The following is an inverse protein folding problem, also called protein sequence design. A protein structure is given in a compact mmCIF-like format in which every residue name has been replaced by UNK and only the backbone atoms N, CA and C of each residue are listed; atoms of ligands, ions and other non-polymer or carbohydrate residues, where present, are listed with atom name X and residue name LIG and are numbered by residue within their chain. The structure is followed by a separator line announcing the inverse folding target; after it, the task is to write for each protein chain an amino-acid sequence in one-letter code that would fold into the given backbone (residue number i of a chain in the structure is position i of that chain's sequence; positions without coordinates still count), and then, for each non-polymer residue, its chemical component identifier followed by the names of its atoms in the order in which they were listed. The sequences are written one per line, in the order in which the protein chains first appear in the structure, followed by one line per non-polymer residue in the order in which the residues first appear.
data_IF_276552070267
#
_entry.id   IF_276552070267
#
_cell.length_a   1.000
_cell.length_b   1.000
_cell.length_c   1.000
_cell.angle_alpha   90.00
_cell.angle_beta   90.00
_cell.angle_gamma   90.00
#
_symmetry.space_group_name_H-M   'P 1'
#
loop_
_entity.id
_entity.type
_entity.pdbx_description
1 polymer ?
#
# COMPACT_ATOMS: atom_id res chain seq x y z
N UNK A 1 -8.79 3.84 25.64
CA UNK A 1 -9.59 3.38 24.42
C UNK A 1 -8.88 3.83 23.09
N UNK A 2 -9.18 2.94 22.27
CA UNK A 2 -8.14 3.06 20.89
C UNK A 2 -8.66 4.49 20.34
N UNK A 3 -7.32 5.30 20.13
CA UNK A 3 -7.29 6.52 19.45
C UNK A 3 -7.59 6.07 17.77
N UNK A 4 -8.91 5.96 17.00
CA UNK A 4 -8.90 5.90 15.56
C UNK A 4 -8.63 6.35 14.72
N UNK A 5 -8.84 8.09 14.89
CA UNK A 5 -8.44 9.26 14.27
C UNK A 5 -7.44 10.08 15.04
N UNK A 6 -6.99 10.53 14.25
CA UNK A 6 -6.04 12.33 14.44
C UNK A 6 -7.28 13.23 15.70
N UNK A 7 -8.34 13.05 15.88
CA UNK A 7 -9.38 13.80 17.07
C UNK A 7 -8.82 13.18 18.10
N UNK A 8 -8.38 12.27 18.70
CA UNK A 8 -8.45 11.47 19.83
C UNK A 8 -9.74 11.49 20.42
N UNK A 9 -10.70 11.25 19.37
CA UNK A 9 -12.00 11.44 20.15
C UNK A 9 -12.34 9.60 20.18
N UNK A 10 -12.80 9.32 21.54
CA UNK A 10 -13.57 7.88 21.43
C UNK A 10 -14.31 7.55 20.74
N UNK A 11 -14.43 6.37 20.14
CA UNK A 11 -15.07 5.65 19.39
C UNK A 11 -15.82 4.49 19.66
N UNK A 12 -16.73 4.03 19.70
CA UNK A 12 -17.37 2.81 19.70
C UNK A 12 -16.43 2.00 18.63
N UNK A 13 -16.43 0.87 19.48
CA UNK A 13 -15.83 -0.24 18.79
C UNK A 13 -16.93 -0.57 17.69
N UNK A 14 -15.78 -1.24 16.40
CA UNK A 14 -16.60 -2.25 15.59
C UNK A 14 -17.52 -3.52 16.21
N UNK A 15 -18.22 -3.84 15.42
CA UNK A 15 -19.03 -4.94 15.59
C UNK A 15 -20.07 -5.41 14.15
N UNK A 16 -19.42 -6.30 13.89
CA UNK A 16 -19.98 -6.99 12.64
C UNK A 16 -21.43 -7.10 12.04
N UNK A 17 -22.40 -7.59 13.22
CA UNK A 17 -23.75 -7.69 13.34
C UNK A 17 -24.70 -6.21 13.43
N UNK A 18 -23.79 -4.69 14.05
CA UNK A 18 -24.45 -3.77 14.48
C UNK A 18 -24.19 -2.67 13.14
N UNK A 19 -23.08 -3.01 12.71
CA UNK A 19 -22.13 -1.70 11.77
C UNK A 19 -21.46 -2.95 10.07
N UNK A 20 -22.15 -3.79 9.91
CA UNK A 20 -21.73 -4.35 8.85
C UNK A 20 -22.43 -3.39 7.28
N UNK A 21 -23.26 -2.22 7.33
CA UNK A 21 -23.76 -1.61 6.57
C UNK A 21 -22.37 -0.31 6.15
N UNK A 22 -21.09 -0.58 6.91
CA UNK A 22 -20.11 0.63 6.80
C UNK A 22 -19.64 -0.12 5.73
N UNK A 23 -19.70 -1.45 5.66
CA UNK A 23 -18.23 -2.21 4.53
C UNK A 23 -19.04 -1.80 3.22
N UNK A 24 -18.10 -1.58 2.39
CA UNK A 24 -17.78 -1.18 0.44
C UNK A 24 -17.38 -2.76 0.14
N UNK A 25 -18.44 -3.20 -0.81
CA UNK A 25 -18.18 -3.83 -1.63
C UNK A 25 -17.79 -2.99 -2.74
N UNK A 26 -17.07 -3.53 -3.60
CA UNK A 26 -16.25 -2.85 -4.97
C UNK A 26 -17.51 -3.51 -6.14
N UNK A 27 -17.55 -4.69 -6.03
CA UNK A 27 -18.45 -5.25 -7.17
C UNK A 27 -19.63 -4.97 -7.14
N UNK A 28 -20.26 -4.32 -6.34
CA UNK A 28 -21.72 -4.06 -5.81
C UNK A 28 -22.19 -2.34 -5.94
N UNK A 29 -20.82 -1.41 -6.57
CA UNK A 29 -21.21 -0.24 -6.17
C UNK A 29 -22.13 0.61 -6.71
N UNK A 30 -23.25 1.47 -6.59
CA UNK A 30 -24.62 1.95 -6.77
C UNK A 30 -24.05 2.67 -8.29
N UNK A 31 -24.21 2.27 -9.58
CA UNK A 31 -24.09 3.30 -10.76
C UNK A 31 -23.68 4.85 -10.82
N UNK A 32 -24.49 4.95 -10.02
CA UNK A 32 -24.16 6.79 -10.10
C UNK A 32 -22.62 6.68 -8.84
N UNK A 33 -21.80 5.87 -8.49
CA UNK A 33 -21.17 6.11 -7.62
C UNK A 33 -19.68 6.77 -8.73
N UNK A 34 -19.58 8.19 -7.94
CA UNK A 34 -18.68 8.87 -9.06
C UNK A 34 -17.32 8.17 -9.12
N UNK A 35 -16.88 8.19 -10.45
CA UNK A 35 -15.43 7.87 -10.37
C UNK A 35 -14.42 8.89 -11.30
N UNK A 36 -13.45 8.73 -10.86
CA UNK A 36 -12.08 8.97 -10.94
C UNK A 36 -11.23 8.57 -12.51
N UNK A 37 -11.48 8.83 -13.69
CA UNK A 37 -11.23 7.73 -14.66
C UNK A 37 -9.10 8.58 -15.25
N UNK A 38 -8.11 7.35 -15.40
CA UNK A 38 -6.61 6.99 -15.24
C UNK A 38 -6.77 6.78 -16.36
N UNK A 39 -4.91 6.64 -16.87
CA UNK A 39 -4.43 6.26 -18.03
C UNK A 39 -3.74 4.94 -17.49
N UNK A 40 -3.61 3.93 -17.83
CA UNK A 40 -3.20 2.52 -17.44
C UNK A 40 -1.42 2.57 -16.70
N UNK A 41 -1.21 3.39 -16.49
CA UNK A 41 -0.06 4.28 -15.47
C UNK A 41 -0.60 4.60 -14.41
N UNK A 42 -2.04 4.78 -13.72
CA UNK A 42 -2.63 5.31 -13.26
C UNK A 42 -1.93 6.91 -12.31
N UNK A 43 -1.45 7.47 -13.76
CA UNK A 43 -1.41 8.93 -13.65
C UNK A 43 -3.32 9.49 -14.12
N UNK A 44 -2.97 10.76 -13.86
CA UNK A 44 -4.41 11.24 -13.76
C UNK A 44 -4.27 12.43 -14.91
N UNK A 45 -6.02 11.86 -15.81
CA UNK A 45 -6.47 12.42 -16.81
C UNK A 45 -6.25 11.38 -18.43
N UNK A 46 -7.15 10.58 -17.69
CA UNK A 46 -7.84 9.91 -19.46
C UNK A 46 -8.94 10.78 -20.45
N UNK A 47 -8.76 10.53 -21.31
CA UNK A 47 -10.17 11.42 -21.67
C UNK A 47 -11.45 9.86 -22.39
N UNK A 48 -11.86 9.35 -21.36
CA UNK A 48 -12.90 8.64 -21.86
C UNK A 48 -12.62 6.96 -22.25
N UNK A 49 -11.10 6.82 -22.03
CA UNK A 49 -11.40 5.05 -22.44
C UNK A 49 -10.01 4.99 -20.92
N UNK A 50 -10.19 5.44 -19.89
CA UNK A 50 -9.29 5.05 -18.56
C UNK A 50 -9.62 3.98 -17.77
N UNK A 51 -8.58 3.42 -16.71
CA UNK A 51 -9.57 2.68 -15.92
C UNK A 51 -9.92 3.48 -14.59
N UNK A 52 -11.09 3.00 -14.35
CA UNK A 52 -12.62 3.64 -13.35
C UNK A 52 -12.10 3.24 -11.59
N UNK A 53 -11.57 4.40 -11.15
CA UNK A 53 -11.30 4.09 -9.65
C UNK A 53 -12.57 4.47 -9.05
N UNK A 54 -13.06 4.49 -7.77
CA UNK A 54 -14.27 5.08 -7.15
C UNK A 54 -13.46 6.22 -6.41
N UNK A 55 -14.35 7.44 -6.45
CA UNK A 55 -13.84 9.08 -6.18
C UNK A 55 -13.24 8.68 -4.54
N UNK A 56 -13.95 7.99 -4.23
CA UNK A 56 -14.00 8.21 -2.54
C UNK A 56 -12.28 7.40 -2.27
N UNK A 57 -12.24 6.74 -3.08
CA UNK A 57 -10.71 6.30 -2.96
C UNK A 57 -9.86 7.19 -3.94
N UNK A 58 -10.10 7.27 -4.92
CA UNK A 58 -9.23 8.00 -5.96
C UNK A 58 -9.22 9.63 -5.35
N UNK A 59 -9.55 10.33 -5.02
CA UNK A 59 -9.80 11.55 -4.39
C UNK A 59 -8.67 11.76 -2.98
N UNK A 60 -9.48 11.70 -2.33
CA UNK A 60 -8.06 11.92 -1.33
C UNK A 60 -6.77 11.14 -1.91
N UNK A 61 -6.57 9.90 -2.34
CA UNK A 61 -5.37 9.61 -2.59
C UNK A 61 -4.59 10.66 -3.55
N UNK A 62 -5.45 11.33 -4.62
CA UNK A 62 -4.55 12.25 -5.49
C UNK A 62 -4.24 13.90 -5.06
N UNK A 63 -5.14 14.26 -4.06
CA UNK A 63 -5.31 15.36 -3.38
C UNK A 63 -3.76 15.19 -2.19
N UNK A 64 -4.11 13.94 -1.70
CA UNK A 64 -2.28 13.70 -0.87
C UNK A 64 -1.30 13.37 -1.77
N UNK A 65 -1.28 13.18 -2.61
CA UNK A 65 -0.21 13.21 -3.59
C UNK A 65 0.42 15.17 -4.08
N UNK A 66 -0.58 15.29 -4.45
CA UNK A 66 -0.65 16.92 -4.84
C UNK A 66 -0.05 17.48 -3.41
N UNK A 67 -0.48 17.50 -2.21
CA UNK A 67 -0.31 18.04 -1.08
C UNK A 67 0.86 17.43 -0.92
N UNK A 68 1.84 17.07 -1.05
CA UNK A 68 2.75 16.08 -0.37
C UNK A 68 4.37 16.57 -1.63
N UNK A 69 3.43 16.68 -2.61
CA UNK A 69 4.32 17.79 -4.30
C UNK A 69 4.59 19.05 -3.50
N UNK A 70 3.57 19.82 -2.90
CA UNK A 70 3.07 21.11 -2.76
C UNK A 70 4.39 21.05 -1.13
N UNK A 71 4.18 20.51 0.02
CA UNK A 71 5.38 20.53 0.67
C UNK A 71 6.22 20.69 0.59
N UNK A 72 7.15 19.73 0.26
CA UNK A 72 8.08 19.10 -0.22
C UNK A 72 8.86 20.76 -1.20
N UNK A 73 8.16 20.79 -2.37
CA UNK A 73 8.36 22.23 -3.28
C UNK A 73 8.49 23.19 -1.97
N UNK A 74 7.83 23.67 -1.21
CA UNK A 74 7.49 24.67 -0.28
C UNK A 74 8.70 24.14 1.40
N UNK A 75 9.71 23.47 1.57
CA UNK A 75 10.55 22.82 1.96
C UNK A 75 9.61 22.53 3.58
N UNK A 76 8.37 22.30 3.83
CA UNK A 76 7.55 22.04 4.62
C UNK A 76 8.50 20.64 4.48
N UNK A 77 8.13 20.09 6.06
CA UNK A 77 8.22 18.84 6.44
C UNK A 77 6.93 17.45 5.88
N UNK A 78 7.49 16.90 4.86
CA UNK A 78 6.55 15.65 4.40
C UNK A 78 5.98 15.13 5.37
N UNK A 79 4.80 15.03 4.75
CA UNK A 79 3.66 14.25 5.76
C UNK A 79 3.81 12.69 6.01
N UNK A 80 4.60 12.31 5.86
CA UNK A 80 5.37 10.61 5.90
C UNK A 80 6.45 11.06 7.18
N UNK A 81 6.23 12.17 7.74
CA UNK A 81 7.38 12.43 8.99
C UNK A 81 6.23 12.58 10.00
N UNK A 82 4.95 12.69 9.40
CA UNK A 82 3.89 13.33 10.60
C UNK A 82 2.56 11.96 10.40
N UNK A 83 2.51 11.25 9.70
CA UNK A 83 1.82 10.28 9.91
C UNK A 83 2.03 9.27 11.08
N UNK A 84 0.69 8.63 11.49
CA UNK A 84 0.78 7.38 13.13
C UNK A 84 0.79 6.28 12.55
N UNK A 85 1.94 5.53 12.55
CA UNK A 85 1.90 3.63 12.21
C UNK A 85 1.11 2.96 12.97
N UNK A 86 -0.01 3.60 13.73
CA UNK A 86 -1.11 2.82 14.42
C UNK A 86 -1.96 1.85 13.16
N UNK A 87 -1.90 0.56 13.98
CA UNK A 87 -2.85 -0.29 12.88
C UNK A 87 -4.11 -0.12 13.46
N UNK A 88 -5.42 -0.05 12.42
CA UNK A 88 -6.66 -0.19 13.15
C UNK A 88 -7.04 -1.10 11.25
N UNK A 89 -8.16 -2.12 11.98
CA UNK A 89 -8.48 -3.34 11.10
C UNK A 89 -9.70 -3.52 10.90
N UNK A 90 -10.33 -2.12 11.56
CA UNK A 90 -12.44 -2.65 11.10
C UNK A 90 -12.51 -0.52 10.39
N UNK A 91 -13.62 -0.88 10.15
CA UNK A 91 -13.95 0.64 9.68
C UNK A 91 -14.54 1.41 11.18
N UNK A 92 -14.30 2.79 11.36
CA UNK A 92 -14.56 3.38 12.49
C UNK A 92 -16.12 3.69 12.36
N UNK A 93 -16.59 3.31 13.49
CA UNK A 93 -18.73 3.86 13.17
C UNK A 93 -18.57 5.15 13.72
N UNK A 94 -19.54 5.96 12.55
CA UNK A 94 -19.07 7.22 12.79
C UNK A 94 -20.02 7.68 13.99
N UNK A 95 -18.66 9.04 14.19
CA UNK A 95 -19.09 10.04 15.24
C UNK A 95 -19.38 11.33 15.15
N UNK A 96 -20.25 11.93 15.50
CA UNK A 96 -20.36 13.14 14.95
C UNK A 96 -19.62 14.74 15.21
N UNK A 97 -18.67 13.73 16.38
CA UNK A 97 -17.66 15.34 16.93
C UNK A 97 -16.16 15.15 15.83
N UNK A 98 -16.15 14.30 15.32
CA UNK A 98 -15.11 13.38 14.49
C UNK A 98 -14.99 14.08 13.25
N UNK A 99 -14.27 15.35 12.78
CA UNK A 99 -13.95 15.78 11.83
C UNK A 99 -13.55 14.59 10.16
N UNK A 100 -12.57 13.63 10.92
CA UNK A 100 -12.88 12.89 9.66
C UNK A 100 -13.67 11.77 9.40
N UNK A 101 -14.70 11.43 10.16
CA UNK A 101 -15.81 10.68 9.92
C UNK A 101 -16.89 11.74 9.64
N UNK A 102 -17.00 12.85 9.67
CA UNK A 102 -18.02 13.65 8.74
C UNK A 102 -16.91 13.82 6.93
N UNK A 103 -16.47 13.70 6.96
CA UNK A 103 -15.31 13.86 5.62
C UNK A 103 -15.62 12.78 5.10
N UNK A 104 -15.52 11.66 5.32
CA UNK A 104 -16.09 10.30 5.10
C UNK A 104 -17.20 10.09 4.99
N UNK A 105 -18.15 10.56 5.74
CA UNK A 105 -19.61 10.17 5.57
C UNK A 105 -19.94 11.70 4.45
N UNK A 106 -19.35 13.06 4.28
CA UNK A 106 -19.61 13.63 2.74
C UNK A 106 -19.54 12.80 1.64
N UNK A 107 -18.14 12.41 1.65
CA UNK A 107 -17.36 11.63 0.19
C UNK A 107 -18.19 10.77 -0.11
N UNK A 108 -18.57 9.74 1.03
CA UNK A 108 -19.56 8.35 0.34
C UNK A 108 -20.70 8.84 0.11
N UNK A 109 -21.70 10.40 0.56
CA UNK A 109 -23.05 10.59 -0.10
C UNK A 109 -22.96 12.27 -0.19
N UNK A 110 -22.32 12.49 -1.14
CA UNK A 110 -22.46 13.99 -1.42
C UNK A 110 -21.30 14.59 -2.35
N UNK A 111 -20.46 13.86 -2.13
CA UNK A 111 -19.05 14.36 -3.34
C UNK A 111 -19.80 13.75 -4.59
N UNK A 112 -19.35 14.74 -5.87
CA UNK A 112 -20.26 13.83 -7.12
C UNK A 112 -18.65 14.29 -8.20
N UNK A 113 -17.96 14.93 -7.58
CA UNK A 113 -16.52 15.12 -8.95
C UNK A 113 -15.11 15.49 -7.99
N UNK A 114 -14.00 15.12 -8.82
CA UNK A 114 -12.75 15.67 -8.29
C UNK A 114 -12.83 17.37 -7.87
N UNK A 115 -13.43 18.05 -8.40
CA UNK A 115 -13.39 19.45 -8.29
C UNK A 115 -14.26 19.53 -6.75
N UNK A 116 -15.29 18.43 -6.41
CA UNK A 116 -15.85 18.63 -5.10
C UNK A 116 -14.58 18.74 -4.05
N UNK A 117 -14.10 17.59 -4.09
CA UNK A 117 -12.94 17.06 -3.14
C UNK A 117 -11.88 18.01 -2.60
N UNK A 118 -11.49 18.85 -4.01
CA UNK A 118 -10.13 19.94 -4.34
C UNK A 118 -10.83 20.82 -3.73
N UNK A 119 -12.29 21.46 -3.67
CA UNK A 119 -12.70 22.38 -2.99
C UNK A 119 -13.11 21.82 -1.45
N UNK A 120 -13.52 21.07 -1.15
CA UNK A 120 -13.88 20.73 0.15
C UNK A 120 -12.38 20.80 0.74
N UNK A 121 -11.19 20.10 0.60
CA UNK A 121 -10.27 20.01 1.29
C UNK A 121 -8.98 20.42 1.20
N UNK A 122 -9.04 21.90 0.06
CA UNK A 122 -8.16 23.27 -0.35
C UNK A 122 -7.49 23.66 0.89
N UNK A 123 -7.79 23.56 2.35
CA UNK A 123 -7.04 24.06 2.99
C UNK A 123 -6.67 23.16 4.14
N UNK A 124 -6.78 21.85 4.17
CA UNK A 124 -6.57 20.80 4.77
C UNK A 124 -5.29 19.93 4.19
N UNK A 125 -4.80 19.56 5.67
CA UNK A 125 -3.27 19.14 5.41
C UNK A 125 -3.28 17.83 4.36
N UNK A 126 -1.97 17.23 4.83
CA UNK A 126 -1.70 15.87 3.82
C UNK A 126 -1.95 14.39 4.99
N UNK A 127 -2.05 14.77 6.43
CA UNK A 127 -2.28 13.69 7.58
C UNK A 127 -3.59 13.76 7.75
N UNK A 128 -4.25 14.64 7.67
CA UNK A 128 -6.18 14.90 7.86
C UNK A 128 -6.34 13.61 6.04
N UNK A 129 -6.08 14.13 5.22
CA UNK A 129 -6.56 13.37 3.79
C UNK A 129 -6.04 12.34 3.66
N UNK A 130 -4.64 11.76 4.58
CA UNK A 130 -4.51 10.39 4.47
C UNK A 130 -5.03 9.56 5.59
N UNK A 131 -5.65 9.79 6.83
CA UNK A 131 -6.78 9.64 7.67
C UNK A 131 -7.79 9.15 6.99
N UNK A 132 -8.33 10.11 6.28
CA UNK A 132 -9.53 9.92 5.24
C UNK A 132 -9.23 8.55 4.78
N UNK A 133 -8.28 8.73 3.66
CA UNK A 133 -7.93 7.42 2.85
C UNK A 133 -8.14 6.12 3.94
N UNK A 134 -7.20 6.47 5.00
CA UNK A 134 -7.23 5.10 5.45
C UNK A 134 -8.27 5.06 6.19
N UNK A 135 -9.67 5.32 6.96
CA UNK A 135 -10.61 5.19 6.97
C UNK A 135 -11.97 4.69 5.83
N UNK A 136 -11.38 5.27 4.45
CA UNK A 136 -12.30 4.30 3.37
C UNK A 136 -11.53 3.21 3.07
N UNK A 137 -10.64 3.08 2.92
CA UNK A 137 -9.49 1.37 3.17
C UNK A 137 -10.54 0.37 3.77
N UNK A 138 -10.39 1.26 5.16
CA UNK A 138 -10.89 0.29 6.27
C UNK A 138 -12.62 -0.22 6.34
N UNK A 139 -13.12 0.59 5.48
CA UNK A 139 -14.83 0.36 5.10
C UNK A 139 -14.41 -1.15 3.96
N UNK A 140 -13.73 -1.21 3.40
CA UNK A 140 -13.39 -2.62 2.15
C UNK A 140 -14.20 -3.60 2.77
N UNK A 141 -14.67 -4.12 1.94
CA UNK A 141 -15.59 -5.39 2.80
C UNK A 141 -14.31 -6.77 2.19
N UNK A 142 -13.80 -6.17 1.07
CA UNK A 142 -12.49 -7.56 1.36
C UNK A 142 -11.64 -6.26 0.95
N UNK A 143 -10.31 -6.99 1.54
CA UNK A 143 -9.03 -6.68 1.19
C UNK A 143 -8.25 -6.41 -0.27
N UNK A 144 -7.19 -5.21 -0.84
CA UNK A 144 -6.79 -5.33 -1.97
C UNK A 144 -6.04 -6.30 -2.54
N UNK A 145 -5.46 -6.93 -2.38
CA UNK A 145 -4.26 -7.81 -2.37
C UNK A 145 -4.15 -9.25 -1.57
N UNK A 146 -4.50 -9.94 -2.21
CA UNK A 146 -4.61 -11.72 -1.58
C UNK A 146 -3.37 -12.09 -1.42
N UNK A 147 -3.29 -12.57 -0.55
CA UNK A 147 -1.71 -13.42 -0.80
C UNK A 147 -1.56 -14.32 -0.71
N UNK A 148 -0.97 -15.59 -1.30
CA UNK A 148 -1.31 -17.32 -1.34
C UNK A 148 0.35 -17.05 0.00
N UNK A 149 0.15 -19.00 0.39
CA UNK A 149 1.06 -19.14 1.34
C UNK A 149 2.28 -18.80 0.84
N UNK A 150 2.46 -19.05 -0.27
CA UNK A 150 3.99 -19.43 -0.78
C UNK A 150 4.47 -17.78 -0.80
N UNK A 151 3.57 -16.77 -1.41
CA UNK A 151 4.22 -15.96 -1.64
C UNK A 151 4.42 -15.03 -0.23
N UNK A 152 3.64 -15.27 0.91
CA UNK A 152 3.89 -14.76 2.14
C UNK A 152 5.43 -15.67 2.87
N UNK A 153 5.06 -16.89 2.37
CA UNK A 153 6.75 -17.73 3.27
C UNK A 153 7.42 -17.44 2.28
N UNK A 154 7.66 -16.43 1.15
CA UNK A 154 8.50 -15.79 0.64
C UNK A 154 9.03 -14.47 0.90
N UNK A 155 8.40 -13.89 1.00
CA UNK A 155 8.09 -12.86 2.10
C UNK A 155 8.82 -12.82 3.47
N UNK A 156 8.41 -13.88 4.17
CA UNK A 156 9.16 -14.08 5.63
C UNK A 156 10.51 -14.48 5.70
N UNK A 157 10.92 -15.65 4.47
CA UNK A 157 12.58 -16.21 4.11
C UNK A 157 13.25 -14.73 3.68
N UNK A 158 12.97 -13.50 3.51
CA UNK A 158 13.46 -12.56 2.92
C UNK A 158 13.22 -11.41 3.76
N UNK A 159 12.15 -10.91 4.85
CA UNK A 159 12.15 -9.83 5.96
C UNK A 159 13.50 -9.16 6.17
N UNK A 160 14.41 -10.25 6.44
CA UNK A 160 15.99 -9.01 7.00
C UNK A 160 16.54 -8.68 5.48
N UNK A 161 15.81 -8.34 4.75
CA UNK A 161 16.71 -8.24 3.16
C UNK A 161 17.05 -6.79 3.71
N UNK A 162 16.28 -6.18 3.80
CA UNK A 162 16.38 -4.45 4.09
C UNK A 162 17.13 -4.67 4.95
N UNK A 163 16.96 -5.08 6.22
CA UNK A 163 18.50 -4.94 6.87
C UNK A 163 19.85 -5.42 6.97
N UNK A 164 20.34 -6.74 6.10
CA UNK A 164 20.98 -6.91 5.47
C UNK A 164 22.09 -5.91 4.38
N UNK A 165 21.06 -4.90 3.66
CA UNK A 165 21.24 -4.06 2.82
C UNK A 165 22.19 -2.72 3.45
N UNK A 166 21.36 -2.78 4.66
CA UNK A 166 21.67 -1.67 5.11
C UNK A 166 23.10 -1.89 6.25
N UNK A 167 23.80 -3.11 6.28
CA UNK A 167 24.88 -3.52 6.72
C UNK A 167 25.21 -4.29 6.05
N UNK A 168 26.11 -3.97 5.09
CA UNK A 168 27.07 -5.05 3.84
C UNK A 168 28.43 -5.53 5.26
N UNK A 169 28.54 -6.51 5.14
CA UNK A 169 30.00 -7.43 5.76
C UNK A 169 31.31 -6.88 5.48
N UNK A 170 30.84 -7.14 3.94
CA UNK A 170 32.23 -6.96 3.16
C UNK A 170 31.48 -6.12 1.48
N UNK A 171 32.56 -5.62 0.74
CA UNK A 171 32.29 -5.01 -0.68
C UNK A 171 31.69 -6.32 -1.57
N UNK A 172 32.34 -7.50 -1.49
CA UNK A 172 31.87 -8.63 -2.27
C UNK A 172 30.28 -9.10 -1.98
N UNK A 173 29.90 -9.10 -0.73
CA UNK A 173 28.62 -9.11 -0.36
C UNK A 173 27.49 -7.93 -1.03
N UNK A 174 27.94 -6.89 -1.55
CA UNK A 174 27.27 -5.65 -2.37
C UNK A 174 27.05 -6.21 -3.56
N UNK A 175 27.52 -6.99 -4.43
CA UNK A 175 27.23 -7.96 -5.32
C UNK A 175 26.35 -9.27 -5.49
N UNK A 176 26.43 -9.91 -4.53
CA UNK A 176 25.50 -10.93 -4.06
C UNK A 176 24.10 -10.29 -3.80
N UNK A 177 24.24 -9.55 -2.45
CA UNK A 177 22.98 -8.89 -2.70
C UNK A 177 22.49 -7.86 -3.53
N UNK A 178 23.37 -7.67 -4.67
CA UNK A 178 22.24 -6.47 -5.84
C UNK A 178 21.49 -7.79 -6.84
N UNK A 179 22.20 -9.70 -6.94
CA UNK A 179 21.67 -10.23 -7.55
C UNK A 179 20.49 -11.02 -6.90
N UNK A 180 20.74 -11.03 -5.36
CA UNK A 180 19.50 -11.57 -4.58
C UNK A 180 18.77 -10.15 -4.39
N UNK A 181 18.74 -9.13 -4.66
CA UNK A 181 18.08 -8.15 -5.11
C UNK A 181 16.72 -8.07 -5.88
N UNK A 182 17.50 -8.44 -6.99
CA UNK A 182 17.21 -7.96 -8.49
C UNK A 182 16.10 -9.21 -8.65
N UNK A 183 16.41 -11.22 -7.90
CA UNK A 183 15.63 -11.91 -7.73
C UNK A 183 14.07 -11.39 -6.85
N UNK A 184 14.46 -10.99 -6.03
CA UNK A 184 13.23 -10.70 -4.98
C UNK A 184 12.54 -9.96 -5.85
N UNK A 185 12.80 -8.60 -5.77
CA UNK A 185 11.99 -7.66 -6.83
C UNK A 185 11.44 -8.30 -7.88
N UNK A 186 12.20 -9.31 -9.24
CA UNK A 186 10.95 -10.19 -9.78
C UNK A 186 10.06 -11.30 -9.41
N UNK A 187 10.68 -11.89 -8.40
CA UNK A 187 9.60 -12.87 -7.46
C UNK A 187 8.41 -12.28 -7.05
N UNK A 188 8.81 -10.85 -5.99
CA UNK A 188 7.31 -10.53 -6.10
C UNK A 188 6.84 -9.42 -7.21
N UNK A 189 7.53 -9.50 -8.61
CA UNK A 189 6.70 -9.18 -9.62
C UNK A 189 5.71 -10.01 -10.11
N UNK A 190 6.72 -11.44 -9.76
CA UNK A 190 5.39 -12.29 -10.16
C UNK A 190 4.37 -12.81 -9.56
N UNK A 191 4.74 -12.77 -8.51
CA UNK A 191 3.26 -12.93 -7.20
C UNK A 191 2.54 -12.12 -7.53
N UNK A 192 2.31 -10.50 -7.83
CA UNK A 192 1.78 -9.73 -8.43
C UNK A 192 1.02 -9.30 -9.56
N UNK A 193 1.65 -10.22 -9.98
CA UNK A 193 1.38 -10.65 -11.56
C UNK A 193 -0.30 -12.03 -11.54
N UNK A 194 0.34 -12.76 -10.69
CA UNK A 194 -0.40 -13.77 -10.28
C UNK A 194 -1.78 -13.74 -9.50
N UNK A 195 -1.24 -12.57 -8.45
CA UNK A 195 -2.76 -12.43 -8.08
C UNK A 195 -3.42 -11.21 -8.28
N UNK A 196 -3.22 -10.90 -9.89
CA UNK A 196 -3.97 -9.40 -10.34
C UNK A 196 -4.02 -9.73 -11.46
N UNK A 197 -3.84 -11.29 -12.13
CA UNK A 197 -4.10 -11.75 -13.55
C UNK A 197 -5.20 -11.63 -14.35
N UNK A 198 -6.58 -11.67 -13.33
CA UNK A 198 -8.08 -11.68 -13.34
C UNK A 198 -8.17 -9.89 -13.12
N UNK A 199 -8.42 -8.92 -13.92
CA UNK A 199 -8.09 -7.62 -13.50
C UNK A 199 -9.93 -7.45 -13.23
N UNK A 200 -9.79 -6.95 -12.02
CA UNK A 200 -11.47 -6.21 -11.64
C UNK A 200 -11.18 -4.81 -10.93
N UNK A 201 -12.26 -4.62 -10.08
CA UNK A 201 -12.25 -2.98 -9.36
C UNK A 201 -11.10 -2.93 -8.08
N UNK A 202 -10.95 -4.29 -7.51
CA UNK A 202 -10.22 -3.93 -6.42
C UNK A 202 -8.56 -4.57 -7.20
N UNK A 203 -8.74 -4.88 -7.52
CA UNK A 203 -6.64 -5.21 -8.46
C UNK A 203 -6.56 -4.11 -8.95
N UNK A 204 -7.69 -2.63 -9.86
CA UNK A 204 -7.62 -1.87 -9.96
C UNK A 204 -7.13 -1.04 -9.09
N UNK A 205 -7.39 -0.64 -7.92
CA UNK A 205 -7.75 0.06 -6.76
C UNK A 205 -6.23 -0.25 -6.48
N UNK A 206 -6.22 -1.52 -6.21
CA UNK A 206 -4.87 -1.88 -5.62
C UNK A 206 -3.40 -1.05 -6.35
N UNK A 207 -3.70 -1.65 -7.74
CA UNK A 207 -2.83 -0.61 -8.79
C UNK A 207 -2.36 0.60 -8.47
N UNK A 208 -3.59 1.15 -8.47
CA UNK A 208 -3.61 3.06 -8.37
C UNK A 208 -2.91 2.83 -7.03
N UNK A 209 -3.48 2.61 -5.74
CA UNK A 209 -3.10 2.88 -4.38
C UNK A 209 -1.29 2.62 -4.36
N UNK A 210 -1.16 1.88 -5.27
CA UNK A 210 0.44 1.29 -4.92
C UNK A 210 1.42 2.14 -5.65
N UNK A 211 0.74 1.95 -7.13
CA UNK A 211 1.61 2.95 -8.09
C UNK A 211 1.97 4.69 -7.51
N UNK A 212 0.59 5.07 -6.94
CA UNK A 212 0.04 6.39 -6.43
C UNK A 212 1.79 6.21 -5.00
N UNK A 213 1.65 5.43 -3.92
CA UNK A 213 2.45 5.56 -2.60
C UNK A 213 3.77 5.33 -3.23
N UNK A 214 4.22 4.49 -4.69
CA UNK A 214 5.76 4.51 -5.22
C UNK A 214 6.03 5.66 -5.48
N UNK A 215 5.30 6.58 -6.43
CA UNK A 215 5.68 7.91 -6.81
C UNK A 215 5.57 8.88 -5.50
N UNK A 216 4.38 8.75 -4.61
CA UNK A 216 5.23 10.22 -3.27
C UNK A 216 6.31 9.69 -2.28
N UNK A 217 6.46 8.11 -2.30
CA UNK A 217 8.06 7.52 -1.47
C UNK A 217 9.41 7.85 -2.84
N UNK A 218 9.03 8.13 -3.96
CA UNK A 218 10.27 8.80 -4.79
C UNK A 218 10.75 10.18 -4.45
N UNK A 219 9.17 10.59 -4.72
CA UNK A 219 8.88 12.52 -4.24
C UNK A 219 9.23 12.65 -3.29
N UNK A 220 9.45 12.00 -1.89
CA UNK A 220 10.15 12.41 -0.49
C UNK A 220 11.64 12.18 -0.76
N UNK A 221 12.17 11.13 -1.16
CA UNK A 221 13.68 10.50 -1.52
C UNK A 221 14.41 11.68 -1.97
N UNK A 222 13.52 11.91 -3.55
CA UNK A 222 14.00 13.28 -4.26
C UNK A 222 14.03 14.30 -3.53
N UNK A 223 13.22 14.98 -2.98
CA UNK A 223 12.82 16.21 -2.34
C UNK A 223 13.32 16.54 -0.99
N UNK A 224 13.14 15.57 -0.06
CA UNK A 224 12.37 15.83 1.11
C UNK A 224 14.41 15.12 1.61
N UNK A 225 14.77 13.83 1.48
CA UNK A 225 16.13 13.80 1.56
C UNK A 225 17.52 14.40 1.06
N UNK A 226 16.63 14.90 -0.26
CA UNK A 226 17.34 15.07 -1.64
C UNK A 226 18.95 14.82 -1.55
N UNK A 227 18.16 13.08 -1.84
CA UNK A 227 19.40 11.87 -2.56
C UNK A 227 19.50 12.21 -4.41
N UNK A 228 20.66 13.07 -4.15
CA UNK A 228 21.68 13.15 -5.62
C UNK A 228 21.77 11.73 -6.35
N UNK A 229 21.99 10.70 -6.00
CA UNK A 229 22.41 9.47 -6.58
C UNK A 229 21.02 8.77 -7.30
N UNK A 230 21.26 8.83 -8.86
CA UNK A 230 20.43 7.95 -9.75
C UNK A 230 19.15 8.34 -10.12
N UNK A 231 18.43 8.18 -11.14
CA UNK A 231 17.35 8.76 -11.63
C UNK A 231 15.84 7.93 -11.14
N UNK A 232 15.06 9.10 -10.48
CA UNK A 232 13.99 8.41 -9.71
C UNK A 232 12.69 7.74 -10.19
N UNK A 233 13.26 7.50 -11.54
CA UNK A 233 12.45 6.93 -12.40
C UNK A 233 13.14 5.37 -12.43
N UNK A 234 14.66 5.06 -12.01
CA UNK A 234 14.74 3.85 -11.65
C UNK A 234 14.09 2.95 -11.02
N UNK A 235 13.88 1.90 -10.91
CA UNK A 235 13.14 0.64 -10.14
C UNK A 235 14.41 0.72 -9.23
N UNK A 236 15.67 0.34 -8.87
CA UNK A 236 16.15 0.61 -7.49
C UNK A 236 16.57 1.95 -6.66
N UNK A 237 15.89 3.06 -7.34
CA UNK A 237 15.95 4.45 -6.67
C UNK A 237 15.84 4.23 -5.25
N UNK A 238 14.42 3.52 -4.79
CA UNK A 238 14.06 3.20 -2.99
C UNK A 238 15.09 2.32 -2.37
N UNK A 239 15.66 1.58 -3.08
CA UNK A 239 16.75 0.87 -2.59
C UNK A 239 18.11 1.49 -2.70
N UNK A 240 18.74 2.76 -3.51
CA UNK A 240 19.48 3.14 -2.96
C UNK A 240 19.67 4.71 -1.63
N UNK A 241 18.55 4.68 -1.77
CA UNK A 241 18.23 5.44 -0.58
C UNK A 241 17.99 5.42 0.50
N UNK A 242 17.46 3.83 0.67
CA UNK A 242 17.27 3.07 1.83
C UNK A 242 19.12 2.37 2.12
N UNK A 243 19.94 2.42 1.72
CA UNK A 243 21.46 2.67 1.89
C UNK A 243 21.94 3.75 2.47
N UNK A 244 21.20 4.94 2.16
CA UNK A 244 21.82 6.25 2.23
C UNK A 244 21.11 6.86 3.61
N UNK A 245 20.48 6.49 3.37
CA UNK A 245 19.16 7.30 4.52
C UNK A 245 18.78 6.00 5.84
N UNK A 246 19.23 5.02 6.07
CA UNK A 246 18.61 3.82 6.58
C UNK A 246 17.14 4.18 7.42
N UNK A 247 17.99 4.71 8.64
CA UNK A 247 16.59 5.65 9.56
C UNK A 247 15.12 6.27 8.97
N UNK A 248 15.54 7.30 8.15
CA UNK A 248 14.41 7.72 7.19
C UNK A 248 13.41 7.45 6.87
N UNK A 249 13.95 6.57 5.62
CA UNK A 249 13.57 5.65 5.08
C UNK A 249 12.90 4.08 5.83
N UNK A 250 13.54 3.86 6.58
CA UNK A 250 13.11 2.34 7.65
C UNK A 250 11.51 2.82 8.33
N UNK A 251 11.63 4.27 8.62
CA UNK A 251 10.61 4.95 9.52
C UNK A 251 9.37 5.01 8.77
N UNK A 252 9.50 5.96 7.26
CA UNK A 252 9.01 6.41 6.32
C UNK A 252 7.89 4.76 6.11
N UNK A 253 9.18 3.74 5.48
CA UNK A 253 8.47 2.50 4.71
C UNK A 253 7.39 1.67 6.37
N UNK A 254 8.40 1.83 7.47
CA UNK A 254 7.15 0.91 8.61
C UNK A 254 5.94 1.58 9.25
N UNK A 255 6.20 2.91 8.79
CA UNK A 255 4.27 4.09 9.66
C UNK A 255 3.97 3.18 8.02
N UNK A 256 4.07 4.11 6.98
CA UNK A 256 2.74 3.20 5.95
C UNK A 256 2.79 2.36 5.81
N UNK A 257 3.84 0.98 6.10
CA UNK A 257 3.27 -0.30 6.34
C UNK A 257 2.29 -0.59 7.24
N UNK A 258 3.04 -0.76 8.47
CA UNK A 258 2.05 -0.68 9.74
C UNK A 258 0.04 0.15 9.26
N UNK A 259 0.22 1.62 8.91
CA UNK A 259 -1.02 2.12 8.66
C UNK A 259 -2.07 1.24 7.80
N UNK A 260 -1.04 0.78 6.54
CA UNK A 260 -1.97 0.26 5.28
C UNK A 260 -2.17 -1.26 5.28
N UNK A 261 -1.16 -1.81 5.79
CA UNK A 261 -1.36 -2.91 6.04
C UNK A 261 -2.32 -4.10 6.07
N UNK A 262 -3.43 -3.42 7.19
CA UNK A 262 -4.38 -4.81 8.12
C UNK A 262 -5.49 -4.21 6.58
N UNK A 263 -5.66 -2.87 5.33
CA UNK A 263 -6.31 -2.63 4.78
C UNK A 263 -6.03 -2.95 3.70
N UNK A 264 -4.75 -3.36 2.94
CA UNK A 264 -4.54 -3.63 1.96
C UNK A 264 -4.48 -5.11 1.61
N UNK A 265 -3.81 -5.49 2.67
CA UNK A 265 -3.28 -7.33 2.62
C UNK A 265 -4.15 -8.08 3.17
N UNK A 266 -4.08 -8.90 2.22
CA UNK A 266 -5.24 -10.33 3.17
C UNK A 266 -4.22 -11.73 2.75
N UNK A 267 -4.22 -11.93 4.82
CA UNK A 267 -3.67 -13.52 4.79
C UNK A 267 -4.56 -14.31 5.15
N UNK A 268 -4.66 -15.28 4.72
CA UNK A 268 -5.32 -16.26 5.17
C UNK A 268 -4.98 -16.67 6.93
N UNK A 269 -6.21 -17.28 7.48
CA UNK A 269 -5.68 -17.08 9.22
C UNK A 269 -5.10 -18.15 9.56
N UNK A 270 -4.93 -19.04 8.69
CA UNK A 270 -3.92 -20.23 9.02
C UNK A 270 -2.21 -20.09 8.51
N UNK A 271 -2.03 -19.17 7.49
CA UNK A 271 -0.45 -18.80 7.63
C UNK A 271 0.84 -18.63 8.58
N UNK A 272 0.04 -18.07 9.74
CA UNK A 272 0.68 -17.50 10.81
C UNK A 272 0.48 -18.53 12.01
N UNK A 273 -0.77 -19.50 11.82
CA UNK A 273 -1.04 -20.41 13.77
C UNK A 273 -0.26 -21.59 13.05
N UNK A 274 0.47 -22.30 13.40
CA UNK A 274 1.11 -23.34 13.42
C UNK A 274 0.39 -24.84 13.90
N UNK A 275 0.11 -25.42 13.28
CA UNK A 275 -0.30 -27.03 13.51
C UNK A 275 0.65 -27.93 13.86
N UNK A 276 0.64 -28.59 15.15
CA UNK A 276 -0.13 -29.12 16.06
C UNK A 276 0.40 -29.27 17.15
N UNK A 277 0.57 -28.10 17.51
CA UNK A 277 1.40 -28.27 19.28
C UNK A 277 0.61 -26.76 20.04
N UNK A 278 -0.16 -25.92 19.25
CA UNK A 278 -0.35 -24.50 19.62
C UNK A 278 -1.62 -24.74 20.78
N UNK A 279 -1.17 -25.17 22.06
CA UNK A 279 -2.24 -25.23 23.16
C UNK A 279 -2.53 -23.93 23.57
N UNK A 280 -3.79 -23.51 22.95
CA UNK A 280 -3.65 -21.77 23.78
C UNK A 280 -3.09 -20.80 22.95
N UNK A 281 -3.36 -20.27 21.81
CA UNK A 281 -2.97 -19.27 21.38
C UNK A 281 -4.11 -18.00 22.07
N UNK A 282 -3.71 -16.84 22.67
CA UNK A 282 -4.92 -15.92 23.07
C UNK A 282 -5.15 -15.31 21.53
N UNK A 283 -6.34 -14.98 21.14
CA UNK A 283 -6.97 -13.91 19.97
C UNK A 283 -5.82 -12.38 19.88
N UNK A 284 -5.66 -12.24 21.06
CA UNK A 284 -4.57 -11.16 20.64
C UNK A 284 -3.47 -11.50 20.04
N UNK A 285 -2.82 -12.72 21.03
CA UNK A 285 -1.59 -13.26 20.00
C UNK A 285 -1.56 -13.29 18.62
N UNK A 286 -2.62 -14.26 18.36
CA UNK A 286 -3.30 -14.32 16.78
C UNK A 286 -3.45 -12.92 15.81
N UNK A 287 -3.76 -11.77 16.69
CA UNK A 287 -3.80 -10.52 16.15
C UNK A 287 -2.33 -9.62 15.72
N UNK A 288 -1.53 -10.03 16.76
CA UNK A 288 -0.48 -9.43 16.87
C UNK A 288 0.69 -10.10 15.64
N UNK A 289 0.43 -11.32 15.66
CA UNK A 289 1.14 -12.04 14.88
C UNK A 289 0.73 -11.51 13.01
N UNK A 290 -1.07 -11.46 12.72
CA UNK A 290 -1.37 -11.09 11.71
C UNK A 290 -0.74 -9.65 11.38
N UNK A 291 -0.78 -8.65 12.39
CA UNK A 291 -0.11 -7.37 12.02
C UNK A 291 0.90 -7.29 11.53
N UNK A 292 2.38 -8.30 12.11
CA UNK A 292 3.48 -8.48 12.04
C UNK A 292 3.90 -8.62 10.45
N UNK A 293 3.00 -9.71 10.18
CA UNK A 293 2.95 -10.37 8.88
C UNK A 293 2.70 -10.10 7.97
N UNK A 294 1.87 -9.17 7.83
CA UNK A 294 1.08 -8.58 7.41
C UNK A 294 1.65 -6.69 6.39
N UNK A 295 2.31 -6.27 7.75
CA UNK A 295 3.09 -5.09 7.87
C UNK A 295 4.79 -5.40 7.08
N UNK A 296 5.09 -6.81 7.23
CA UNK A 296 6.35 -7.21 6.41
C UNK A 296 5.81 -7.46 4.66
N UNK A 297 4.83 -7.76 4.80
CA UNK A 297 4.64 -8.60 2.95
C UNK A 297 3.97 -6.39 2.50
N UNK A 298 3.44 -5.59 3.31
CA UNK A 298 3.47 -4.03 2.76
C UNK A 298 4.77 -3.54 2.38
N UNK A 299 5.74 -3.86 3.43
CA UNK A 299 6.91 -3.64 3.39
C UNK A 299 7.69 -3.80 2.47
N UNK A 300 7.39 -5.41 1.72
CA UNK A 300 7.93 -5.85 0.68
C UNK A 300 7.38 -5.20 -0.44
N UNK A 301 6.24 -5.16 -1.07
CA UNK A 301 5.55 -4.29 -1.52
C UNK A 301 6.67 -2.55 -1.51
N UNK A 302 6.53 -1.88 -0.73
CA UNK A 302 7.25 -0.80 -1.08
C UNK A 302 8.70 -0.58 -1.31
N UNK A 303 9.27 -1.90 -0.86
CA UNK A 303 10.94 -1.83 -1.51
C UNK A 303 10.87 -2.05 -2.74
N UNK A 304 10.40 -2.96 -3.99
CA UNK A 304 10.06 -3.19 -4.77
C UNK A 304 10.58 -2.24 -5.98
N UNK A 305 9.65 -0.80 -5.46
CA UNK A 305 9.41 0.40 -5.80
C UNK A 305 9.54 0.41 -7.31
N UNK A 306 9.15 -0.78 -7.94
CA UNK A 306 8.73 -0.94 -9.60
C UNK A 306 7.39 -0.10 -9.97
N UNK A 307 6.98 0.24 -10.86
CA UNK A 307 5.55 0.78 -11.09
C UNK A 307 5.28 -0.30 -12.05
N UNK A 308 6.00 -0.77 -12.97
CA UNK A 308 5.64 -1.47 -14.18
C UNK A 308 4.91 -2.74 -13.78
N UNK A 309 5.26 -3.50 -12.65
CA UNK A 309 3.95 -4.79 -12.18
C UNK A 309 2.63 -4.15 -11.64
N UNK A 310 2.83 -2.69 -11.71
CA UNK A 310 0.97 -2.43 -11.79
C UNK A 310 0.36 -1.24 -12.49
N UNK A 311 1.62 -1.38 -13.78
CA UNK A 311 1.44 -0.76 -14.88
C UNK A 311 0.50 -1.77 -15.77
N UNK A 312 -0.42 -1.41 -16.19
CA UNK A 312 -1.57 -3.21 -17.37
C UNK A 312 -0.61 -2.86 -18.78
N UNK A 313 -0.29 -1.90 -19.25
CA UNK A 313 0.30 -1.64 -20.38
C UNK A 313 1.81 -2.23 -20.44
N UNK A 314 2.30 -2.63 -19.15
CA UNK A 314 3.70 -3.03 -18.87
C UNK A 314 3.53 -4.71 -18.64
N UNK A 315 2.63 -5.07 -18.32
CA UNK A 315 1.97 -6.69 -17.96
C UNK A 315 3.05 -7.38 -18.95
N UNK A 316 2.56 -7.54 -20.20
CA UNK A 316 3.51 -8.51 -20.90
C UNK A 316 4.55 -8.21 -20.62
N UNK A 317 5.38 -7.06 -20.95
CA UNK A 317 6.81 -7.14 -20.99
C UNK A 317 7.45 -7.17 -19.24
N UNK A 318 6.93 -6.81 -18.47
CA UNK A 318 7.23 -7.29 -17.49
C UNK A 318 7.61 -9.31 -17.14
N UNK A 319 6.22 -9.77 -17.67
CA UNK A 319 6.46 -11.28 -17.62
C UNK A 319 7.48 -11.82 -18.41
N UNK A 320 7.96 -11.00 -19.53
CA UNK A 320 9.51 -11.74 -20.57
C UNK A 320 10.49 -11.01 -19.88
N UNK A 321 10.57 -10.10 -19.11
CA UNK A 321 12.09 -9.74 -18.05
C UNK A 321 11.90 -10.84 -16.81
N UNK A 322 10.52 -11.10 -16.02
CA UNK A 322 10.52 -12.10 -14.98
C UNK A 322 10.89 -13.69 -15.56
N UNK A 323 10.62 -13.80 -16.63
CA UNK A 323 10.84 -15.30 -17.83
C UNK A 323 12.17 -15.50 -17.76
N UNK A 324 12.59 -14.34 -18.45
CA UNK A 324 14.34 -14.44 -18.93
C UNK A 324 15.77 -14.63 -17.76
N UNK A 325 14.67 -14.70 -16.39
CA UNK A 325 15.87 -14.91 -15.25
C UNK A 325 15.87 -16.22 -15.08
N UNK A 326 16.63 -16.88 -15.14
CA UNK A 326 16.91 -18.12 -14.80
C UNK A 326 16.47 -18.71 -13.50
N UNK A 327 17.23 -18.01 -12.50
CA UNK A 327 16.86 -18.30 -11.33
C UNK A 327 14.93 -17.79 -11.06
N UNK A 328 14.46 -17.27 -11.46
CA UNK A 328 13.19 -16.75 -11.06
C UNK A 328 12.44 -17.73 -11.94
N UNK A 329 12.86 -18.45 -13.06
CA UNK A 329 12.38 -19.29 -13.92
C UNK A 329 12.17 -20.67 -13.37
N UNK A 330 13.34 -20.77 -12.97
CA UNK A 330 13.34 -22.11 -11.64
C UNK A 330 12.52 -22.36 -10.64
N UNK A 331 12.26 -21.20 -9.84
CA UNK A 331 11.17 -20.97 -8.38
C UNK A 331 9.78 -20.42 -8.95
N UNK A 332 9.35 -20.19 -10.35
CA UNK A 332 8.06 -20.28 -10.98
C UNK A 332 7.93 -21.63 -11.18
N UNK A 333 8.62 -22.64 -11.92
CA UNK A 333 8.08 -23.76 -12.63
C UNK A 333 8.04 -24.76 -11.35
N UNK A 334 8.45 -24.61 -10.48
CA UNK A 334 8.55 -25.56 -9.05
C UNK A 334 6.76 -24.83 -8.27
N UNK A 335 6.42 -23.68 -8.06
CA UNK A 335 5.28 -22.88 -7.99
C UNK A 335 4.72 -24.08 -8.95
N UNK A 336 4.06 -23.70 -9.94
CA UNK A 336 3.52 -24.14 -10.73
C UNK A 336 3.55 -26.24 -10.81
N UNK A 337 4.09 -26.53 -10.29
CA UNK A 337 4.03 -28.43 -9.92
C UNK A 337 3.49 -28.90 -8.67
N UNK A 338 3.38 -27.79 -7.73
CA UNK A 338 3.03 -27.65 -6.50
C UNK A 338 1.20 -27.57 -6.32
#
# INVERSE_FOLDING_TARGET
MPEHHLTCLPHQPYSAPRHGDLLIDLYYLDPETPMMEFKSDYSCTANGNGVKIPLFIAGPLMLLRSRQGEEIANNTESFLNRISGRPSFNPTPECCQCEVCQEVRWLLKDCRCFDDCQSRWCSRDSVFLFEILKEVLSRLKKKLLPYSLFHHDYVNMNQFYISRVLCPDTEKDLTVLALEFDTFVKMQSFFILDATKTPDIYTNVFCCLMTNLIRMLRAYVEGELRCAEGDPSDPDYIFRAIRLFPTEMSRAMSVLASALSPRVIDLKKYYYVPCDSATFMSSRDEQDRYLWSATNCMRSLLVINAIEPFDRCAEHQVWEVILSNPAVKDLVDVINTV
#
